data_IF_303847604160
#
_entry.id   IF_303847604160
#
_cell.length_a   1.000
_cell.length_b   1.000
_cell.length_c   1.000
_cell.angle_alpha   90.00
_cell.angle_beta   90.00
_cell.angle_gamma   90.00
#
_symmetry.space_group_name_H-M   'P 1'
#
loop_
_entity.id
_entity.type
_entity.pdbx_description
1 polymer ?
#
# COMPACT_ATOMS: atom_id res chain seq x y z
N UNK A 1 -9.34 -20.00 -3.43
CA UNK A 1 -8.78 -18.95 -4.68
C UNK A 1 -9.24 -17.69 -3.78
N UNK A 2 -10.42 -17.55 -3.00
CA UNK A 2 -11.58 -16.39 -2.85
C UNK A 2 -10.13 -15.82 -1.22
N UNK A 3 -10.66 -16.77 -0.58
CA UNK A 3 -9.99 -16.74 0.78
C UNK A 3 -8.23 -16.02 0.62
N UNK A 4 -7.57 -16.15 -0.29
CA UNK A 4 -6.04 -16.09 -0.62
C UNK A 4 -6.29 -14.46 -1.26
N UNK A 5 -7.24 -14.07 -1.46
CA UNK A 5 -7.36 -12.61 -2.26
C UNK A 5 -7.85 -11.84 -0.85
N UNK A 6 -8.72 -12.13 -0.29
CA UNK A 6 -9.19 -11.68 1.24
C UNK A 6 -7.65 -11.57 1.94
N UNK A 7 -7.19 -12.45 2.01
CA UNK A 7 -5.65 -12.29 2.92
C UNK A 7 -4.81 -11.13 2.33
N UNK A 8 -4.63 -11.13 0.93
CA UNK A 8 -3.41 -10.27 0.66
C UNK A 8 -4.53 -8.65 0.54
N UNK A 9 -5.25 -8.43 0.77
CA UNK A 9 -6.49 -7.29 0.69
C UNK A 9 -6.34 -7.19 2.06
N UNK A 10 -6.44 -7.85 3.02
CA UNK A 10 -5.99 -7.53 4.42
C UNK A 10 -4.47 -6.61 4.47
N UNK A 11 -3.54 -7.33 4.06
CA UNK A 11 -2.20 -6.97 4.31
C UNK A 11 -1.89 -5.71 3.62
N UNK A 12 -2.51 -5.43 2.54
CA UNK A 12 -1.92 -4.74 1.65
C UNK A 12 -2.93 -3.18 2.07
N UNK A 13 -3.92 -3.54 2.84
CA UNK A 13 -4.92 -2.20 3.41
C UNK A 13 -4.18 -1.78 4.47
N UNK A 14 -3.62 -2.99 5.26
CA UNK A 14 -3.06 -3.00 6.63
C UNK A 14 -1.36 -2.23 6.21
N UNK A 15 -1.04 -2.31 5.48
CA UNK A 15 0.43 -1.69 5.38
C UNK A 15 -0.41 0.18 4.52
N UNK A 16 -1.03 -0.01 4.07
CA UNK A 16 -1.49 1.38 3.83
C UNK A 16 -2.25 2.03 5.12
N UNK A 17 -2.72 1.62 5.66
CA UNK A 17 -3.23 1.83 7.08
C UNK A 17 -2.19 2.46 7.86
N UNK A 18 -0.99 1.76 8.10
CA UNK A 18 0.22 2.12 8.89
C UNK A 18 0.97 3.48 8.22
N UNK A 19 1.20 3.62 6.82
CA UNK A 19 1.09 4.62 6.18
C UNK A 19 0.64 6.01 6.45
N UNK A 20 -0.78 5.80 6.41
CA UNK A 20 -1.58 6.94 6.54
C UNK A 20 -1.85 7.45 8.04
N UNK A 21 -1.76 6.36 9.33
CA UNK A 21 -1.36 6.60 10.73
C UNK A 21 0.26 7.35 10.93
N UNK A 22 1.18 7.21 9.66
CA UNK A 22 2.54 7.98 10.37
C UNK A 22 2.33 9.23 8.87
N UNK A 23 1.83 9.07 8.07
CA UNK A 23 2.39 10.14 6.67
C UNK A 23 1.05 10.52 6.31
N UNK A 24 -0.01 10.67 6.57
CA UNK A 24 -1.11 11.24 6.19
C UNK A 24 -0.76 12.63 5.75
N UNK A 25 -1.32 13.03 4.35
CA UNK A 25 -1.52 14.25 3.63
C UNK A 25 0.40 14.10 3.45
N UNK A 26 1.11 13.17 3.58
CA UNK A 26 2.54 13.48 2.79
C UNK A 26 2.16 12.61 1.08
N UNK A 27 1.62 11.89 1.04
CA UNK A 27 1.59 11.09 -0.03
C UNK A 27 0.02 10.75 -0.57
N UNK A 28 -0.05 10.28 -2.07
CA UNK A 28 -0.84 10.25 -2.79
C UNK A 28 -1.43 8.49 -2.87
N UNK A 29 -2.29 8.24 -2.76
CA UNK A 29 -2.38 6.88 -3.59
C UNK A 29 -2.83 6.79 -5.02
N UNK A 30 -2.35 6.19 -6.23
CA UNK A 30 -2.35 6.59 -7.14
C UNK A 30 -2.91 4.86 -7.96
N UNK A 31 -2.79 5.02 -9.19
CA UNK A 31 -3.15 3.19 -9.80
C UNK A 31 -3.77 2.60 -9.40
N UNK A 32 -4.14 1.12 -10.05
CA UNK A 32 -5.12 0.02 -9.75
C UNK A 32 -5.80 0.07 -8.11
N UNK A 33 -5.40 0.11 -7.49
CA UNK A 33 -5.30 0.08 -5.65
C UNK A 33 -6.62 1.38 -5.65
N UNK A 34 -6.10 2.60 -6.30
CA UNK A 34 -6.72 4.02 -6.03
C UNK A 34 -8.32 3.59 -6.70
N UNK A 35 -8.60 3.27 -7.67
CA UNK A 35 -9.38 3.04 -8.46
C UNK A 35 -10.38 2.01 -8.24
N UNK A 36 -9.84 0.86 -7.77
CA UNK A 36 -10.82 -0.56 -7.29
C UNK A 36 -11.34 -0.31 -5.29
N UNK A 37 -10.35 0.48 -4.26
CA UNK A 37 -10.30 0.63 -3.33
C UNK A 37 -11.54 1.93 -2.97
N UNK A 38 -10.67 3.58 -3.81
CA UNK A 38 -11.30 4.61 -3.42
C UNK A 38 -12.41 4.70 -4.23
N UNK A 39 -12.34 4.33 -5.06
CA UNK A 39 -13.66 4.33 -6.10
C UNK A 39 -14.66 3.78 -6.51
N UNK A 40 -14.11 2.25 -6.49
CA UNK A 40 -14.61 1.14 -6.88
C UNK A 40 -15.19 0.88 -7.96
N UNK A 41 -14.04 1.45 -9.13
CA UNK A 41 -14.08 1.68 -10.64
C UNK A 41 -13.83 0.27 -11.24
N UNK A 42 -13.15 -0.44 -10.47
CA UNK A 42 -12.50 -2.17 -11.19
C UNK A 42 -12.74 -3.09 -10.19
N UNK A 43 -13.44 -4.18 -11.24
CA UNK A 43 -13.72 -5.44 -10.18
C UNK A 43 -12.68 -6.44 -10.45
N UNK A 44 -11.01 -6.11 -10.55
CA UNK A 44 -9.80 -6.94 -10.19
C UNK A 44 -9.13 -6.20 -9.05
N UNK A 45 -8.66 -7.26 -8.40
CA UNK A 45 -7.51 -7.01 -7.08
C UNK A 45 -6.26 -6.47 -8.32
N UNK A 46 -6.29 -5.44 -7.10
CA UNK A 46 -5.04 -4.68 -7.82
C UNK A 46 -4.09 -5.07 -6.17
N UNK A 47 -2.58 -5.98 -6.03
CA UNK A 47 -1.35 -6.17 -5.59
C UNK A 47 -0.52 -5.00 -5.21
N UNK A 48 -0.26 -3.77 -5.70
CA UNK A 48 0.43 -2.53 -5.56
C UNK A 48 0.07 -1.53 -4.98
N UNK A 49 1.04 -0.96 -3.99
CA UNK A 49 0.59 0.53 -3.77
C UNK A 49 1.60 1.01 -4.20
N UNK A 50 0.93 1.83 -5.69
CA UNK A 50 1.66 2.92 -6.37
C UNK A 50 1.32 4.42 -5.34
N UNK A 51 2.65 4.59 -5.12
CA UNK A 51 2.41 5.66 -4.20
C UNK A 51 2.99 6.99 -5.04
N UNK A 52 2.16 8.11 -4.90
CA UNK A 52 2.64 9.53 -5.57
C UNK A 52 3.11 10.29 -3.95
N UNK A 53 4.28 10.39 -4.05
CA UNK A 53 4.60 11.40 -2.72
C UNK A 53 4.81 13.03 -2.89
N UNK A 54 3.80 13.79 -1.59
CA UNK A 54 3.88 15.19 -1.86
C UNK A 54 5.29 15.76 -1.62
N UNK A 55 5.85 16.85 -2.69
CA UNK A 55 7.06 17.50 -2.25
C UNK A 55 6.90 19.05 -2.28
N UNK A 56 7.71 19.56 -1.93
CA UNK A 56 7.67 21.38 -1.71
C UNK A 56 8.87 21.13 -2.75
N UNK A 57 8.40 21.99 -3.79
CA UNK A 57 9.44 22.90 -4.51
C UNK A 57 11.00 23.08 -4.22
N UNK A 58 11.90 23.06 -2.78
CA UNK A 58 12.57 23.61 -2.37
C UNK A 58 13.28 22.19 -1.65
N UNK A 59 12.88 20.98 -2.38
CA UNK A 59 13.47 19.89 -2.03
C UNK A 59 14.37 19.39 -2.62
N UNK A 60 15.63 19.22 -2.27
CA UNK A 60 16.97 18.34 -2.78
C UNK A 60 16.41 17.23 -3.14
N UNK A 61 17.34 16.24 -3.40
CA UNK A 61 17.87 14.80 -3.84
C UNK A 61 17.78 14.02 -2.46
N UNK A 62 18.51 14.03 -1.46
CA UNK A 62 18.51 13.79 0.20
C UNK A 62 17.23 13.62 0.60
N UNK A 63 16.91 15.03 0.81
CA UNK A 63 15.72 15.02 1.61
C UNK A 63 14.17 14.04 1.25
N UNK A 64 14.15 14.02 -0.34
CA UNK A 64 13.67 13.49 -1.39
C UNK A 64 13.28 11.69 -0.86
N UNK A 65 15.13 11.70 -1.00
CA UNK A 65 15.62 10.39 -0.49
C UNK A 65 15.05 10.02 0.81
N UNK A 66 14.90 10.56 2.00
CA UNK A 66 14.99 10.73 3.46
C UNK A 66 13.29 10.30 3.41
N UNK A 67 12.18 11.15 2.90
CA UNK A 67 10.80 10.83 2.86
C UNK A 67 10.60 9.30 1.83
N UNK A 68 11.35 9.18 0.99
CA UNK A 68 11.22 7.61 0.17
C UNK A 68 11.39 7.12 1.49
N UNK A 69 12.44 6.47 2.24
CA UNK A 69 13.27 5.65 2.95
C UNK A 69 11.98 5.53 4.21
N UNK A 70 11.47 7.00 4.74
CA UNK A 70 10.70 6.99 5.71
C UNK A 70 9.48 6.22 5.47
N UNK A 71 8.47 6.23 4.60
CA UNK A 71 7.57 5.48 3.89
C UNK A 71 7.89 3.95 3.91
N UNK A 72 9.31 3.64 3.16
CA UNK A 72 9.04 1.71 3.43
C UNK A 72 9.25 1.63 4.78
N UNK A 73 10.01 2.53 5.38
CA UNK A 73 10.45 1.88 6.47
C UNK A 73 8.70 2.00 7.60
N UNK A 74 7.71 2.66 7.64
CA UNK A 74 6.78 2.63 7.99
C UNK A 74 5.84 0.93 7.84
N UNK A 75 6.35 0.66 6.54
CA UNK A 75 5.53 -0.85 6.35
C UNK A 75 6.52 -1.61 6.49
N UNK A 76 7.74 -1.65 6.67
CA UNK A 76 8.50 -2.31 7.16
C UNK A 76 8.20 -3.18 8.61
N UNK A 77 8.19 -2.04 9.89
CA UNK A 77 7.76 -2.35 10.86
C UNK A 77 6.21 -2.51 11.05
N UNK A 78 5.45 -2.58 10.19
CA UNK A 78 4.35 -3.39 10.14
C UNK A 78 4.14 -4.56 10.63
N UNK A 79 3.40 -4.78 11.89
CA UNK A 79 3.22 -6.09 12.09
C UNK A 79 2.91 -7.33 11.46
N UNK A 80 3.34 -8.18 10.73
CA UNK A 80 3.11 -9.12 10.08
C UNK A 80 2.94 -8.80 8.12
N UNK A 81 4.13 -7.76 8.19
CA UNK A 81 4.96 -7.53 7.21
C UNK A 81 6.27 -7.73 7.31
N UNK A 82 7.49 -8.26 6.39
CA UNK A 82 8.72 -8.62 6.40
C UNK A 82 9.13 -8.26 5.14
N UNK A 83 10.12 -7.12 5.41
CA UNK A 83 10.78 -6.91 3.48
C UNK A 83 11.47 -8.03 2.99
N UNK A 84 11.17 -8.33 2.01
CA UNK A 84 11.72 -8.89 0.71
C UNK A 84 13.18 -8.34 0.22
N UNK A 85 14.33 -8.23 1.17
CA UNK A 85 15.47 -7.35 0.36
C UNK A 85 15.95 -7.77 -0.57
N UNK A 86 16.08 -8.94 -0.95
CA UNK A 86 16.48 -10.18 -2.11
C UNK A 86 15.69 -10.76 -3.27
N UNK A 87 13.86 -9.88 -2.97
CA UNK A 87 13.42 -9.83 -4.40
C UNK A 87 13.81 -9.09 -5.39
N UNK A 88 13.96 -9.21 -6.87
CA UNK A 88 14.25 -8.62 -7.74
C UNK A 88 13.91 -7.16 -8.12
N UNK A 89 12.62 -7.01 -7.73
CA UNK A 89 12.16 -5.79 -7.72
C UNK A 89 12.34 -4.98 -6.84
N UNK A 90 12.73 -5.20 -5.49
CA UNK A 90 13.59 -3.87 -5.02
C UNK A 90 14.50 -3.59 -5.02
N UNK A 91 14.27 -2.14 -5.25
CA UNK A 91 15.10 -1.47 -6.21
C UNK A 91 14.89 0.12 -5.71
N UNK A 92 15.68 0.98 -5.87
CA UNK A 92 16.00 2.39 -5.41
C UNK A 92 16.47 3.81 -6.64
N UNK A 93 16.26 5.01 -6.70
CA UNK A 93 16.98 5.78 -7.25
C UNK A 93 16.76 6.79 -6.31
N UNK A 94 18.00 7.10 -5.83
CA UNK A 94 18.25 8.54 -4.70
C UNK A 94 17.34 9.48 -5.24
N UNK A 95 16.21 9.82 -4.54
CA UNK A 95 15.38 10.68 -4.21
C UNK A 95 14.49 10.98 -5.68
N UNK A 96 14.44 9.92 -6.29
CA UNK A 96 13.59 9.69 -7.31
C UNK A 96 12.09 8.78 -7.18
N UNK A 97 12.88 7.46 -6.94
CA UNK A 97 11.77 6.43 -6.10
C UNK A 97 12.41 5.52 -5.60
N UNK A 98 11.50 4.39 -4.92
CA UNK A 98 11.69 3.34 -4.02
C UNK A 98 10.74 2.18 -4.41
N UNK A 99 11.45 1.19 -4.68
CA UNK A 99 9.92 -0.13 -4.88
C UNK A 99 10.91 -0.82 -3.91
N UNK A 100 9.63 -1.45 -3.14
CA UNK A 100 10.10 -2.83 -1.90
C UNK A 100 8.74 -3.56 -1.82
N UNK A 101 9.16 -5.31 -1.75
CA UNK A 101 8.74 -6.25 -1.80
C UNK A 101 8.77 -6.79 0.01
N UNK A 102 7.52 -6.51 0.33
CA UNK A 102 6.66 -7.13 1.55
C UNK A 102 5.97 -8.47 1.43
N UNK A 103 6.05 -9.15 2.43
CA UNK A 103 5.90 -10.65 2.52
C UNK A 103 4.97 -11.14 3.88
N UNK A 104 4.38 -11.58 3.93
CA UNK A 104 3.46 -12.43 5.14
C UNK A 104 3.25 -13.91 5.12
N UNK A 105 3.26 -14.23 6.20
CA UNK A 105 2.66 -15.69 6.66
C UNK A 105 1.63 -15.60 6.15
N UNK A 106 1.06 -16.74 5.20
CA UNK A 106 -0.16 -16.85 4.38
C UNK A 106 -1.03 -17.85 5.58
N UNK A 107 -1.86 -18.10 5.69
CA UNK A 107 -3.05 -18.61 6.19
C UNK A 107 -4.20 -19.72 5.50
N UNK A 108 -3.63 -19.56 4.03
CA UNK A 108 -4.13 -19.43 2.78
C UNK A 108 -3.58 -20.58 1.88
N UNK A 109 -4.10 -21.54 1.33
CA UNK A 109 -3.19 -22.56 0.17
C UNK A 109 -2.96 -21.79 -0.98
N UNK A 110 -1.95 -21.96 -1.51
CA UNK A 110 -1.26 -21.20 -2.34
C UNK A 110 -2.17 -21.00 -3.85
N UNK A 111 -2.03 -19.98 -4.14
CA UNK A 111 -2.84 -19.92 -5.84
C UNK A 111 -1.88 -19.05 -6.42
N UNK A 112 -1.79 -20.31 -8.07
CA UNK A 112 -1.06 -19.92 -8.92
C UNK A 112 -1.55 -18.76 -9.54
N UNK A 113 -0.29 -17.87 -9.54
CA UNK A 113 -0.57 -16.48 -10.14
C UNK A 113 -0.48 -15.29 -8.83
N UNK A 114 -0.86 -15.50 -7.76
CA UNK A 114 -1.05 -14.79 -6.63
C UNK A 114 -0.13 -14.84 -5.61
N UNK A 115 0.87 -13.55 -5.77
CA UNK A 115 1.88 -13.78 -4.80
C UNK A 115 1.82 -13.36 -3.98
N UNK A 116 2.33 -14.19 -2.56
CA UNK A 116 1.76 -13.42 -1.04
C UNK A 116 2.75 -12.50 -0.38
N UNK A 117 2.49 -11.00 -1.96
CA UNK A 117 3.23 -10.14 -1.13
C UNK A 117 2.31 -9.04 -1.52
N UNK A 118 3.03 -8.13 -0.78
CA UNK A 118 2.33 -6.58 -1.08
C UNK A 118 3.51 -5.50 -2.02
N UNK A 119 3.62 -5.37 -2.42
CA UNK A 119 4.44 -4.82 -3.68
C UNK A 119 4.44 -2.93 -3.44
N UNK A 120 5.25 -2.41 -3.03
CA UNK A 120 5.26 -0.99 -2.87
C UNK A 120 6.62 -0.25 -3.61
N UNK A 121 5.55 0.87 -4.45
CA UNK A 121 6.45 1.75 -5.05
C UNK A 121 6.03 2.77 -4.64
N UNK A 122 6.66 3.50 -4.50
CA UNK A 122 6.76 5.40 -4.26
C UNK A 122 8.02 6.14 -5.41
N UNK A 123 7.21 6.94 -5.70
CA UNK A 123 7.91 8.12 -6.40
C UNK A 123 7.09 9.90 -6.66
N UNK A 124 8.16 10.73 -7.27
CA UNK A 124 8.08 11.78 -7.13
C UNK A 124 7.46 12.25 -8.44
N UNK A 125 6.99 11.06 -9.75
CA UNK A 125 6.69 11.81 -11.12
C UNK A 125 4.93 11.52 -10.98
N UNK A 126 4.54 12.44 -10.92
CA UNK A 126 3.10 12.81 -11.34
C UNK A 126 2.72 13.64 -11.07
N UNK A 127 1.26 14.64 -10.84
CA UNK A 127 0.38 15.10 -10.45
C UNK A 127 -0.64 15.06 -9.17
N UNK A 128 0.10 15.88 -8.06
CA UNK A 128 -0.95 16.16 -7.38
C UNK A 128 -2.36 16.94 -7.05
N UNK A 129 -2.55 17.77 -7.69
CA UNK A 129 -3.61 18.45 -8.59
C UNK A 129 -5.10 17.81 -8.60
N UNK A 130 -5.23 16.59 -8.63
CA UNK A 130 -6.83 16.50 -8.42
C UNK A 130 -7.00 15.37 -7.02
N UNK A 131 -6.02 15.13 -6.46
CA UNK A 131 -6.07 14.19 -5.30
C UNK A 131 -7.73 14.84 -4.24
N UNK A 132 -7.86 13.03 -3.91
CA UNK A 132 -9.61 13.42 -3.09
C UNK A 132 -9.32 12.39 -2.01
N UNK A 133 -9.49 12.87 -1.12
CA UNK A 133 -9.89 12.35 0.15
C UNK A 133 -11.15 11.01 0.04
N UNK A 134 -10.66 10.05 0.04
CA UNK A 134 -11.68 8.83 0.00
C UNK A 134 -11.31 7.90 1.35
N UNK A 135 -12.43 7.76 1.78
CA UNK A 135 -11.85 5.97 3.18
C UNK A 135 -11.87 5.19 1.97
N UNK A 136 -11.16 4.22 2.70
CA UNK A 136 -10.21 2.97 2.31
C UNK A 136 -10.30 2.07 3.36
N UNK A 137 -10.95 0.87 2.88
CA UNK A 137 -11.42 -0.43 3.95
C UNK A 137 -10.64 -1.56 3.18
N UNK A 138 -10.62 -2.62 4.05
CA UNK A 138 -10.07 -4.00 3.52
C UNK A 138 -11.58 -4.81 3.39
N UNK A 139 -11.44 -5.82 2.26
CA UNK A 139 -13.29 -6.45 2.09
C UNK A 139 -12.98 -6.94 3.43
N UNK A 140 -12.39 -7.61 3.80
CA UNK A 140 -12.78 -7.98 5.55
C UNK A 140 -13.60 -7.02 6.24
N UNK A 141 -12.96 -5.81 6.33
CA UNK A 141 -13.84 -4.49 6.88
C UNK A 141 -15.31 -4.17 6.62
N UNK A 142 -15.24 -4.08 4.87
CA UNK A 142 -16.52 -3.87 4.70
C UNK A 142 -17.59 -5.09 4.60
N UNK A 143 -17.34 -6.15 5.01
CA UNK A 143 -18.10 -7.72 4.77
C UNK A 143 -18.60 -7.66 6.41
N UNK A 144 -17.60 -7.35 7.30
CA UNK A 144 -18.04 -7.20 9.27
C UNK A 144 -18.83 -5.71 9.05
N UNK A 145 -18.55 -4.64 8.32
CA UNK A 145 -19.87 -3.56 8.76
C UNK A 145 -20.72 -3.78 7.70
N UNK A 146 -21.02 -4.37 6.96
CA UNK A 146 -22.35 -5.13 6.39
C UNK A 146 -23.22 -6.39 7.62
N UNK A 147 -22.69 -6.59 8.04
CA UNK A 147 -22.28 -7.59 9.24
C UNK A 147 -22.94 -6.68 10.74
N UNK A 148 -23.14 -6.00 10.63
CA UNK A 148 -23.16 -4.62 12.34
C UNK A 148 -21.59 -5.27 12.91
N UNK A 149 -20.75 -5.53 12.24
CA UNK A 149 -19.44 -6.36 13.24
C UNK A 149 -18.72 -5.12 12.85
N UNK A 150 -18.46 -3.64 12.30
CA UNK A 150 -17.62 -3.14 12.44
C UNK A 150 -16.46 -2.94 13.40
N UNK A 151 -16.91 -3.17 14.93
CA UNK A 151 -15.67 -3.03 15.91
C UNK A 151 -14.51 -4.29 15.63
N UNK A 152 -15.23 -5.49 14.83
CA UNK A 152 -13.96 -6.31 14.67
C UNK A 152 -13.05 -6.35 13.58
N UNK A 153 -13.15 -4.89 12.52
CA UNK A 153 -12.89 -4.68 11.66
C UNK A 153 -11.98 -3.60 11.48
N UNK A 154 -11.73 -2.87 12.48
CA UNK A 154 -10.83 -1.90 12.91
C UNK A 154 -9.62 -1.76 12.41
N UNK A 155 -9.24 -1.91 11.32
CA UNK A 155 -7.30 -1.99 11.02
C UNK A 155 -6.99 -0.83 10.64
#
# INVERSE_FOLDING_TARGET
>A
QRTAIVERDYYLTRALHSLCASHAGEFILKGGTSLSKGWNLLDRFSEDLDILVRTEAAWGAARRDTRLKALRDTIANTKGLTQDSKDKRTRSETGVSRTAVYRYESVTSDVPGLGRNVLFEAGYRGSASAAVKKPIQSVVAEYAADKGLSNLAKV
#
